data_IF_440900705723
#
_entry.id   IF_440900705723
#
_cell.length_a   1.000
_cell.length_b   1.000
_cell.length_c   1.000
_cell.angle_alpha   90.00
_cell.angle_beta   90.00
_cell.angle_gamma   90.00
#
_symmetry.space_group_name_H-M   'P 1'
#
loop_
_entity.id
_entity.type
_entity.pdbx_description
1 polymer ?
#
# COMPACT_ATOMS: atom_id res chain seq x y z
N UNK A 1 -51.07 -33.31 -50.94
CA UNK A 1 -49.49 -33.65 -50.51
C UNK A 1 -49.51 -32.38 -49.91
N UNK A 2 -49.63 -32.02 -48.38
CA UNK A 2 -49.11 -30.86 -47.75
C UNK A 2 -47.82 -30.47 -47.36
N UNK A 3 -46.65 -29.93 -48.13
CA UNK A 3 -45.67 -29.26 -47.18
C UNK A 3 -45.14 -27.47 -47.11
N UNK A 4 -45.85 -27.03 -46.37
CA UNK A 4 -45.26 -25.74 -45.89
C UNK A 4 -44.10 -25.38 -45.32
N UNK A 5 -43.53 -25.51 -45.28
CA UNK A 5 -41.69 -24.72 -45.05
C UNK A 5 -41.56 -23.48 -44.10
N UNK A 6 -42.20 -23.72 -42.93
CA UNK A 6 -41.91 -22.45 -41.63
C UNK A 6 -40.72 -21.82 -42.15
N UNK A 7 -40.56 -20.67 -41.99
CA UNK A 7 -38.98 -19.90 -41.46
C UNK A 7 -39.56 -19.45 -40.30
N UNK A 8 -38.62 -20.05 -39.85
CA UNK A 8 -38.55 -19.60 -38.28
C UNK A 8 -37.48 -18.33 -37.91
N UNK A 9 -38.20 -17.24 -38.05
CA UNK A 9 -37.47 -15.94 -37.79
C UNK A 9 -36.32 -16.02 -36.17
N UNK A 10 -35.11 -15.87 -36.57
CA UNK A 10 -34.39 -15.42 -35.59
C UNK A 10 -34.45 -14.38 -34.36
N UNK A 11 -34.87 -14.44 -33.34
CA UNK A 11 -34.73 -13.36 -32.45
C UNK A 11 -33.39 -13.19 -32.36
N UNK A 12 -33.28 -11.87 -32.02
CA UNK A 12 -31.83 -11.49 -32.24
C UNK A 12 -31.65 -11.38 -30.63
N UNK A 13 -30.70 -11.94 -30.34
CA UNK A 13 -30.11 -12.51 -28.90
C UNK A 13 -29.62 -10.92 -28.34
N UNK A 14 -29.99 -10.36 -27.03
CA UNK A 14 -29.08 -9.78 -26.48
C UNK A 14 -27.46 -9.61 -26.14
N UNK A 15 -27.09 -8.69 -26.66
CA UNK A 15 -25.29 -8.63 -26.95
C UNK A 15 -25.19 -8.67 -25.11
N UNK A 16 -25.02 -9.46 -24.71
CA UNK A 16 -24.19 -9.85 -23.15
C UNK A 16 -23.02 -9.48 -23.32
N UNK A 17 -22.70 -8.37 -23.20
CA UNK A 17 -21.41 -7.63 -23.16
C UNK A 17 -20.85 -8.15 -21.52
N UNK A 18 -20.69 -9.62 -21.66
CA UNK A 18 -20.03 -9.54 -20.47
C UNK A 18 -18.91 -8.94 -19.86
N UNK A 19 -18.96 -8.00 -19.17
CA UNK A 19 -17.62 -7.35 -18.33
C UNK A 19 -16.69 -8.39 -18.51
N UNK A 20 -15.64 -8.80 -18.65
CA UNK A 20 -14.42 -9.27 -17.86
C UNK A 20 -14.16 -8.51 -16.57
N UNK A 21 -14.23 -8.69 -15.95
CA UNK A 21 -14.66 -8.39 -14.64
C UNK A 21 -13.94 -9.47 -13.94
N UNK A 22 -12.46 -9.45 -13.65
CA UNK A 22 -11.33 -10.44 -13.23
C UNK A 22 -11.83 -10.38 -11.75
N UNK A 23 -11.54 -11.63 -11.09
CA UNK A 23 -11.20 -11.75 -9.57
C UNK A 23 -11.55 -11.08 -8.90
N UNK A 24 -10.53 -9.21 -8.79
CA UNK A 24 -10.68 -8.55 -8.57
C UNK A 24 -11.41 -7.37 -8.50
N UNK A 25 -12.54 -7.34 -9.42
CA UNK A 25 -14.14 -6.34 -9.91
C UNK A 25 -14.92 -7.16 -8.67
N UNK A 26 -14.83 -8.34 -7.95
CA UNK A 26 -15.92 -8.71 -7.26
C UNK A 26 -15.42 -8.74 -5.94
N UNK A 27 -14.08 -8.77 -5.14
CA UNK A 27 -13.61 -8.53 -3.80
C UNK A 27 -14.48 -7.23 -3.61
N UNK A 28 -14.44 -7.32 -1.86
CA UNK A 28 -14.32 -6.25 -1.14
C UNK A 28 -13.47 -5.19 -0.92
N UNK A 29 -13.38 -4.05 -0.95
CA UNK A 29 -12.85 -3.11 -0.98
C UNK A 29 -11.42 -3.02 -0.08
N UNK A 30 -12.29 -3.36 1.57
CA UNK A 30 -11.12 -4.09 2.81
C UNK A 30 -10.20 -4.79 2.42
N UNK A 31 -10.41 -5.98 1.74
CA UNK A 31 -10.08 -6.75 0.97
C UNK A 31 -8.74 -6.75 -0.33
N UNK A 32 -9.05 -5.64 -0.97
CA UNK A 32 -8.49 -5.42 -1.87
C UNK A 32 -7.28 -4.45 -1.76
N UNK A 33 -7.65 -3.53 -0.62
CA UNK A 33 -6.40 -2.45 0.65
C UNK A 33 -5.92 -3.66 1.30
N UNK A 34 -6.50 -4.74 2.20
CA UNK A 34 -5.58 -5.17 2.77
C UNK A 34 -4.69 -6.36 2.22
N UNK A 35 -5.27 -6.60 1.02
CA UNK A 35 -4.01 -7.98 0.51
C UNK A 35 -3.14 -7.09 -0.60
N UNK A 36 -3.23 -5.68 -1.13
CA UNK A 36 -2.30 -4.78 -1.45
C UNK A 36 -1.40 -4.30 -0.50
N UNK A 37 -1.82 -4.10 0.93
CA UNK A 37 -0.74 -3.89 1.61
C UNK A 37 -0.09 -5.01 2.09
N UNK A 38 -0.38 -5.97 2.74
CA UNK A 38 -0.23 -7.18 2.60
C UNK A 38 0.97 -7.80 2.18
N UNK A 39 0.88 -8.03 0.82
CA UNK A 39 1.77 -7.68 -0.56
C UNK A 39 2.93 -7.34 -0.15
N UNK A 40 2.64 -5.36 0.01
CA UNK A 40 4.00 -4.83 0.46
C UNK A 40 4.92 -5.01 1.52
N UNK A 41 4.12 -5.49 2.40
CA UNK A 41 4.93 -5.87 3.69
C UNK A 41 5.43 -7.11 3.50
N UNK A 42 4.61 -8.07 2.97
CA UNK A 42 5.53 -9.28 2.72
C UNK A 42 6.81 -9.19 2.10
N UNK A 43 6.51 -8.31 0.73
CA UNK A 43 7.66 -8.41 -0.18
C UNK A 43 9.14 -7.52 0.98
N UNK A 44 8.42 -6.49 1.70
CA UNK A 44 9.34 -6.41 2.56
C UNK A 44 9.97 -7.07 3.57
N UNK A 45 9.50 -8.13 4.45
CA UNK A 45 10.10 -8.78 5.27
C UNK A 45 10.76 -9.84 4.29
N UNK A 46 10.38 -10.48 3.01
CA UNK A 46 11.03 -11.00 2.62
C UNK A 46 12.39 -10.92 1.87
N UNK A 47 12.72 -9.65 1.53
CA UNK A 47 13.89 -8.56 1.07
C UNK A 47 14.44 -8.64 2.37
N UNK A 48 13.84 -8.57 3.65
CA UNK A 48 14.89 -7.74 4.96
C UNK A 48 15.65 -9.27 5.44
N UNK A 49 14.64 -10.35 5.27
CA UNK A 49 15.27 -12.05 5.79
C UNK A 49 16.56 -12.45 4.61
N UNK A 50 15.97 -12.23 3.13
CA UNK A 50 17.35 -12.28 2.00
C UNK A 50 18.45 -11.73 2.59
N UNK A 51 18.20 -10.44 3.09
CA UNK A 51 19.43 -9.47 3.12
C UNK A 51 20.25 -9.88 4.34
N UNK A 52 19.32 -10.49 5.09
CA UNK A 52 20.46 -10.85 6.26
C UNK A 52 20.66 -12.18 6.37
N UNK A 53 20.37 -12.92 5.90
CA UNK A 53 20.71 -13.96 5.19
C UNK A 53 22.18 -13.98 4.52
N UNK A 54 22.12 -12.72 3.30
CA UNK A 54 23.02 -12.84 2.70
C UNK A 54 24.20 -12.33 3.77
N UNK A 55 24.11 -11.41 4.42
CA UNK A 55 25.17 -10.82 5.41
C UNK A 55 25.73 -11.69 6.04
N UNK A 56 25.23 -13.10 6.95
CA UNK A 56 25.26 -13.46 7.59
C UNK A 56 26.52 -14.41 6.75
N UNK A 57 26.11 -15.03 5.29
CA UNK A 57 27.24 -15.92 5.09
C UNK A 57 27.96 -14.84 4.59
N UNK A 58 28.29 -14.20 3.87
CA UNK A 58 29.35 -13.39 3.98
C UNK A 58 30.38 -13.27 4.93
N UNK A 59 29.60 -12.65 6.03
CA UNK A 59 30.82 -12.63 7.44
C UNK A 59 31.16 -14.33 7.83
N UNK A 60 30.41 -15.17 7.23
CA UNK A 60 31.17 -16.62 8.07
C UNK A 60 31.92 -16.72 6.95
N UNK A 61 32.48 -16.14 5.70
CA UNK A 61 33.01 -16.67 4.75
C UNK A 61 34.46 -15.35 5.20
N UNK A 62 33.67 -14.35 5.48
CA UNK A 62 35.51 -13.17 5.81
C UNK A 62 35.78 -13.91 7.00
N UNK A 63 35.06 -14.83 8.04
CA UNK A 63 35.64 -15.18 9.20
C UNK A 63 37.12 -16.63 8.50
N UNK A 64 37.03 -17.07 7.84
CA UNK A 64 37.47 -18.08 7.53
C UNK A 64 38.63 -17.80 6.39
N UNK A 65 38.37 -16.48 5.40
CA UNK A 65 39.72 -15.74 4.80
C UNK A 65 40.58 -15.28 5.59
N UNK A 66 40.30 -14.56 7.25
CA UNK A 66 41.11 -14.27 8.76
C UNK A 66 41.72 -15.35 8.90
N UNK A 67 41.06 -16.18 9.32
CA UNK A 67 41.86 -17.96 9.78
C UNK A 67 43.32 -18.49 8.54
N UNK A 68 42.87 -17.88 7.31
CA UNK A 68 43.78 -18.49 6.60
C UNK A 68 44.99 -17.34 6.08
N UNK A 69 44.88 -16.39 6.48
CA UNK A 69 45.55 -14.99 6.82
C UNK A 69 46.69 -15.34 7.62
N UNK A 70 46.27 -15.55 9.18
CA UNK A 70 46.78 -16.00 10.25
C UNK A 70 47.67 -16.93 10.60
N UNK A 71 47.31 -18.35 9.55
CA UNK A 71 48.05 -19.25 9.33
C UNK A 71 49.41 -18.93 8.37
N UNK A 72 48.87 -17.90 6.94
CA UNK A 72 49.72 -17.71 6.19
C UNK A 72 51.24 -17.15 7.43
N UNK A 73 50.84 -15.71 7.98
CA UNK A 73 51.51 -15.23 9.29
C UNK A 73 52.17 -15.97 10.02
N UNK A 74 51.67 -16.62 10.32
CA UNK A 74 52.49 -17.82 11.36
C UNK A 74 53.42 -18.56 10.68
N UNK A 75 53.36 -19.16 9.16
CA UNK A 75 54.50 -19.94 8.64
C UNK A 75 55.34 -18.97 8.14
N UNK A 76 55.38 -17.67 7.74
CA UNK A 76 56.26 -16.29 7.49
C UNK A 76 57.28 -16.36 9.34
N UNK A 77 56.65 -16.38 10.00
CA UNK A 77 57.16 -16.03 11.39
C UNK A 77 58.18 -17.64 11.29
N UNK A 78 57.42 -18.50 10.91
CA UNK A 78 58.94 -19.73 11.22
C UNK A 78 59.71 -19.42 10.16
N UNK A 79 59.65 -19.05 8.99
CA UNK A 79 60.40 -18.49 8.03
C UNK A 79 61.90 -17.84 8.82
N UNK A 80 61.29 -16.83 9.58
CA UNK A 80 61.79 -15.61 9.94
C UNK A 80 62.68 -16.59 11.25
N UNK A 81 62.16 -17.68 11.64
CA UNK A 81 62.61 -18.02 13.28
C UNK A 81 63.88 -19.20 12.70
N UNK A 82 63.53 -19.43 11.64
CA UNK A 82 64.37 -20.54 11.09
C UNK A 82 65.75 -19.83 10.51
N UNK A 83 65.33 -19.26 9.90
CA UNK A 83 66.53 -17.69 9.40
C UNK A 83 67.38 -17.35 10.81
N UNK A 84 66.65 -16.40 11.47
CA UNK A 84 67.23 -15.99 13.12
C UNK A 84 68.35 -16.97 13.23
N UNK A 85 67.88 -18.43 13.79
CA UNK A 85 68.90 -19.66 13.87
C UNK A 85 70.34 -19.66 13.65
N UNK A 86 69.51 -19.93 11.91
CA UNK A 86 70.82 -19.71 10.99
C UNK A 86 71.98 -18.35 11.47
N UNK A 87 71.37 -17.61 11.14
CA UNK A 87 72.20 -16.11 11.66
C UNK A 87 73.00 -16.17 13.04
N UNK A 88 72.08 -16.75 14.01
CA UNK A 88 72.54 -17.40 15.56
C UNK A 88 74.07 -18.37 15.69
N UNK A 89 73.68 -19.13 14.91
CA UNK A 89 74.74 -20.43 14.47
C UNK A 89 76.07 -19.88 13.83
N UNK A 90 76.07 -18.78 13.34
CA UNK A 90 76.71 -18.31 12.47
C UNK A 90 77.73 -17.40 13.55
N UNK A 91 77.00 -16.87 13.86
CA UNK A 91 77.31 -15.71 14.90
C UNK A 91 78.32 -16.56 16.32
N UNK A 92 77.87 -17.95 16.70
CA UNK A 92 78.34 -19.17 18.21
C UNK A 92 79.71 -19.30 17.11
N UNK A 93 79.67 -19.74 15.87
CA UNK A 93 81.17 -20.33 15.38
C UNK A 93 81.95 -19.32 15.40
N UNK A 94 81.74 -17.91 14.54
CA UNK A 94 82.83 -16.88 14.40
C UNK A 94 83.22 -16.31 15.94
N UNK A 95 82.16 -16.06 17.45
CA UNK A 95 82.02 -15.16 18.47
C UNK A 95 82.38 -16.22 19.45
N UNK A 96 81.94 -17.68 19.70
CA UNK A 96 82.07 -18.14 20.36
C UNK A 96 81.38 -17.21 21.65
N UNK A 97 80.14 -17.15 21.13
CA UNK A 97 79.48 -16.28 22.27
C UNK A 97 78.28 -17.02 23.13
N UNK A 98 78.46 -17.20 23.69
CA UNK A 98 77.19 -17.96 25.40
C UNK A 98 76.04 -17.34 25.19
N UNK A 99 75.94 -15.92 24.38
CA UNK A 99 74.74 -15.67 24.36
C UNK A 99 74.00 -15.66 23.61
N UNK A 100 74.32 -16.03 22.19
CA UNK A 100 74.06 -16.57 20.65
C UNK A 100 73.28 -17.96 21.38
N UNK A 101 73.82 -18.83 22.11
CA UNK A 101 73.86 -20.11 22.30
C UNK A 101 71.96 -20.26 22.87
N UNK A 102 72.30 -19.15 24.21
CA UNK A 102 70.69 -18.62 24.70
C UNK A 102 69.87 -17.91 23.74
N UNK A 103 69.98 -17.19 22.97
CA UNK A 103 69.01 -16.96 22.04
C UNK A 103 69.01 -18.36 21.34
N UNK A 104 69.45 -18.79 20.57
CA UNK A 104 69.20 -20.11 19.74
C UNK A 104 68.49 -20.76 20.27
N UNK A 105 68.39 -21.17 21.73
CA UNK A 105 67.50 -22.07 22.21
C UNK A 105 65.94 -21.02 22.57
N UNK A 106 65.96 -20.16 22.88
CA UNK A 106 64.69 -19.37 23.23
C UNK A 106 64.16 -19.11 21.47
N UNK A 107 65.10 -19.16 20.51
CA UNK A 107 64.09 -19.23 18.95
C UNK A 107 63.48 -20.61 18.73
N UNK A 108 64.65 -21.67 19.56
CA UNK A 108 63.66 -22.84 19.03
C UNK A 108 62.67 -23.13 19.81
N UNK A 109 62.40 -22.71 20.74
CA UNK A 109 61.33 -22.58 22.12
C UNK A 109 60.19 -21.97 21.08
N UNK A 110 60.33 -20.80 20.78
CA UNK A 110 59.04 -20.05 20.15
C UNK A 110 58.91 -20.53 18.54
N UNK A 111 59.58 -21.54 17.57
CA UNK A 111 59.72 -21.86 16.53
C UNK A 111 58.76 -23.77 16.60
N UNK A 112 59.06 -24.02 17.88
CA UNK A 112 58.11 -25.13 18.49
C UNK A 112 56.60 -24.82 18.69
N UNK A 113 56.68 -23.42 20.03
CA UNK A 113 55.40 -23.29 19.58
C UNK A 113 54.40 -22.56 18.95
N UNK A 114 54.80 -22.54 17.77
CA UNK A 114 54.35 -21.81 16.61
C UNK A 114 53.84 -22.99 15.63
N UNK A 115 54.93 -24.04 15.53
CA UNK A 115 54.58 -25.54 14.86
C UNK A 115 53.41 -26.44 15.04
N UNK A 116 53.34 -26.15 16.56
CA UNK A 116 52.17 -26.75 17.85
C UNK A 116 50.95 -26.25 17.31
N UNK A 117 50.91 -24.71 17.17
CA UNK A 117 49.53 -23.74 16.79
C UNK A 117 49.35 -24.87 15.43
N UNK A 118 50.09 -24.63 14.49
CA UNK A 118 50.34 -24.83 12.91
C UNK A 118 49.57 -26.09 12.63
N UNK A 119 50.26 -27.18 13.45
CA UNK A 119 49.81 -28.95 13.45
C UNK A 119 48.21 -28.44 13.59
N UNK A 120 47.33 -27.88 14.55
CA UNK A 120 45.95 -27.91 14.61
C UNK A 120 44.86 -26.98 13.76
N UNK A 121 45.85 -25.82 12.68
CA UNK A 121 45.14 -24.87 12.01
C UNK A 121 44.94 -25.36 10.80
N UNK A 122 46.12 -26.08 10.42
CA UNK A 122 46.38 -26.51 9.00
C UNK A 122 45.05 -27.70 8.48
N UNK A 123 44.56 -27.58 7.02
CA UNK A 123 43.43 -28.16 7.02
C UNK A 123 43.50 -29.65 5.94
N UNK A 124 44.03 -28.78 4.61
CA UNK A 124 44.42 -29.73 3.47
C UNK A 124 45.75 -30.91 3.34
N UNK A 125 45.58 -31.84 2.63
CA UNK A 125 46.38 -32.95 2.57
C UNK A 125 47.89 -32.14 2.35
N UNK A 126 47.78 -30.56 1.51
CA UNK A 126 48.76 -30.43 0.77
C UNK A 126 49.45 -29.56 1.95
N UNK A 127 48.77 -28.50 2.53
CA UNK A 127 49.48 -27.91 3.59
C UNK A 127 50.28 -28.60 4.64
N UNK A 128 49.42 -30.20 5.12
CA UNK A 128 49.82 -30.88 6.09
C UNK A 128 51.03 -31.59 5.55
N UNK A 129 51.43 -31.82 4.04
CA UNK A 129 52.18 -32.81 3.41
C UNK A 129 53.60 -31.10 3.55
N UNK A 130 53.29 -30.45 3.19
CA UNK A 130 54.54 -29.10 3.39
C UNK A 130 55.10 -29.00 4.47
N UNK A 131 54.13 -28.81 5.28
CA UNK A 131 54.60 -28.15 6.82
C UNK A 131 55.05 -29.76 7.71
N UNK A 132 54.89 -31.04 7.55
CA UNK A 132 55.25 -31.98 7.90
C UNK A 132 57.18 -32.03 7.18
N UNK A 133 56.99 -31.44 5.95
CA UNK A 133 58.66 -31.39 4.93
C UNK A 133 59.27 -29.87 6.53
N UNK A 134 58.94 -28.92 6.53
CA UNK A 134 59.38 -27.96 7.10
C UNK A 134 60.00 -28.53 8.72
N UNK A 135 58.86 -29.60 9.72
CA UNK A 135 59.22 -30.05 10.37
C UNK A 135 60.18 -30.66 10.06
N UNK A 136 60.77 -31.52 9.27
CA UNK A 136 61.49 -32.71 8.80
C UNK A 136 62.84 -31.98 8.44
N UNK A 137 63.18 -30.66 8.00
CA UNK A 137 63.87 -29.31 7.53
C UNK A 137 64.60 -29.21 9.40
N UNK A 138 63.60 -28.67 10.01
CA UNK A 138 63.64 -28.12 10.92
C UNK A 138 64.83 -29.35 12.17
N UNK A 139 64.23 -30.22 12.51
CA UNK A 139 64.73 -31.93 12.71
C UNK A 139 66.19 -31.73 12.61
N UNK A 140 66.31 -31.53 10.77
CA UNK A 140 67.70 -32.08 10.47
C UNK A 140 68.78 -31.31 10.49
N UNK A 141 68.11 -29.56 10.91
CA UNK A 141 68.78 -28.50 11.32
C UNK A 141 69.21 -28.57 12.96
N UNK A 142 68.22 -29.18 13.87
CA UNK A 142 68.69 -28.99 15.50
C UNK A 142 69.82 -30.31 15.53
N UNK A 143 69.39 -31.72 14.27
CA UNK A 143 70.28 -32.47 14.93
C UNK A 143 71.71 -32.15 14.38
N UNK A 144 71.64 -31.47 13.53
CA UNK A 144 73.48 -31.27 12.56
C UNK A 144 73.62 -29.97 14.14
N UNK A 145 72.90 -29.16 14.27
CA UNK A 145 73.16 -28.51 15.70
C UNK A 145 74.15 -29.03 16.80
N UNK A 146 73.28 -29.92 17.30
CA UNK A 146 73.60 -31.12 18.36
C UNK A 146 74.90 -32.22 18.31
N UNK A 147 74.61 -32.75 17.00
CA UNK A 147 75.69 -33.88 17.10
C UNK A 147 77.05 -33.48 16.25
N UNK A 148 76.80 -32.19 15.70
CA UNK A 148 78.32 -31.41 14.86
C UNK A 148 78.78 -30.69 15.23
N UNK A 149 77.86 -28.97 14.99
CA UNK A 149 78.18 -27.87 15.18
C UNK A 149 78.87 -27.87 16.73
N UNK A 150 77.62 -28.02 17.98
CA UNK A 150 77.99 -27.44 18.86
C UNK A 150 78.69 -28.94 19.39
N UNK A 151 79.20 -30.07 19.43
CA UNK A 151 80.53 -30.55 19.95
C UNK A 151 81.51 -30.05 19.47
N UNK A 152 81.72 -29.70 17.99
CA UNK A 152 83.07 -29.45 17.69
C UNK A 152 83.82 -28.10 18.02
N UNK A 153 82.50 -27.15 18.88
CA UNK A 153 82.51 -25.81 19.07
C UNK A 153 83.24 -26.13 20.25
N UNK A 154 82.59 -27.06 21.70
CA UNK A 154 82.98 -27.38 22.47
C UNK A 154 84.71 -27.42 22.64
N UNK A 155 84.85 -28.38 21.73
CA UNK A 155 86.43 -29.12 21.59
C UNK A 155 87.55 -28.04 21.06
N UNK A 156 86.89 -26.97 20.63
CA UNK A 156 87.34 -25.95 20.19
C UNK A 156 88.25 -25.91 18.72
N UNK A 157 87.19 -26.56 17.58
CA UNK A 157 87.51 -27.45 16.39
C UNK A 157 86.78 -25.98 15.77
N UNK A 158 87.26 -24.93 15.37
CA UNK A 158 86.27 -23.86 14.99
C UNK A 158 85.94 -24.40 13.34
N UNK A 159 87.20 -25.09 12.67
CA UNK A 159 87.34 -25.42 11.26
C UNK A 159 86.21 -26.56 11.00
N UNK A 160 86.07 -27.29 11.77
CA UNK A 160 84.88 -28.48 11.84
C UNK A 160 83.20 -27.89 12.00
N UNK A 161 83.25 -26.80 12.93
CA UNK A 161 82.62 -26.26 13.11
C UNK A 161 82.14 -25.06 11.68
N UNK A 162 83.06 -24.65 11.06
CA UNK A 162 82.96 -23.60 10.06
C UNK A 162 81.98 -24.81 8.82
N UNK A 163 82.62 -25.88 8.54
CA UNK A 163 82.75 -26.25 7.80
C UNK A 163 81.00 -27.11 7.45
N UNK A 164 80.11 -27.20 8.72
CA UNK A 164 78.78 -27.40 9.23
C UNK A 164 78.19 -26.01 8.91
N UNK A 165 78.29 -25.05 8.45
CA UNK A 165 77.62 -23.45 8.12
C UNK A 165 77.04 -23.90 6.72
N UNK A 166 77.95 -24.24 6.16
CA UNK A 166 76.91 -24.69 4.34
C UNK A 166 76.05 -25.61 4.60
N UNK A 167 76.46 -26.76 5.17
CA UNK A 167 74.94 -27.47 5.45
C UNK A 167 73.82 -26.93 6.37
N UNK A 168 74.13 -26.11 6.86
CA UNK A 168 73.17 -25.71 7.66
C UNK A 168 72.16 -24.77 6.85
N UNK A 169 73.41 -23.69 6.29
CA UNK A 169 72.42 -23.04 5.07
C UNK A 169 71.23 -23.82 3.94
N UNK A 170 71.76 -25.04 3.70
CA UNK A 170 71.26 -25.30 2.88
C UNK A 170 69.46 -26.11 3.46
N UNK A 171 69.97 -26.55 4.68
CA UNK A 171 68.71 -27.15 5.56
C UNK A 171 67.83 -25.75 5.68
N UNK A 172 68.43 -24.67 5.93
CA UNK A 172 67.35 -23.56 6.09
C UNK A 172 66.73 -23.08 5.31
N UNK A 173 67.61 -23.03 4.10
CA UNK A 173 67.02 -23.16 2.89
C UNK A 173 65.71 -23.74 2.17
N UNK A 174 66.12 -24.70 2.48
CA UNK A 174 64.98 -26.02 2.17
C UNK A 174 63.67 -25.86 2.70
N UNK A 175 64.18 -25.22 4.39
CA UNK A 175 63.22 -25.15 5.09
C UNK A 175 61.83 -24.36 4.23
N UNK A 176 62.61 -23.00 4.06
CA UNK A 176 62.13 -21.48 3.84
C UNK A 176 61.64 -21.79 2.47
N UNK A 177 61.55 -22.70 1.56
CA UNK A 177 61.36 -22.85 0.66
C UNK A 177 60.42 -23.49 0.66
N UNK A 178 60.24 -24.74 1.66
CA UNK A 178 58.33 -25.42 1.76
C UNK A 178 57.53 -24.39 2.57
N UNK A 179 58.35 -23.49 3.32
CA UNK A 179 57.75 -22.72 3.90
C UNK A 179 56.79 -21.77 2.97
N UNK A 180 57.87 -20.98 1.74
CA UNK A 180 56.97 -20.20 0.54
C UNK A 180 56.35 -21.24 -0.22
N UNK A 181 56.36 -21.96 -0.41
CA UNK A 181 55.66 -23.09 -1.49
C UNK A 181 54.13 -23.31 -0.44
N UNK A 182 54.37 -23.62 1.43
CA UNK A 182 52.90 -23.42 2.12
C UNK A 182 52.14 -22.06 2.15
N UNK A 183 53.57 -21.02 2.17
CA UNK A 183 52.12 -19.63 2.22
C UNK A 183 51.78 -19.23 0.88
N UNK A 184 52.68 -19.88 -0.39
CA UNK A 184 51.79 -19.81 -1.56
C UNK A 184 50.33 -20.61 -2.03
N UNK A 185 50.29 -21.57 -1.44
CA UNK A 185 49.22 -22.81 -1.37
C UNK A 185 47.99 -21.81 -0.37
N UNK A 186 48.55 -21.24 0.94
CA UNK A 186 47.27 -20.49 1.81
C UNK A 186 46.70 -18.89 1.22
N UNK A 187 47.79 -18.38 0.21
CA UNK A 187 47.38 -17.58 -0.41
C UNK A 187 46.70 -18.02 -1.72
N UNK A 188 46.30 -18.70 -2.44
CA UNK A 188 45.74 -19.17 -3.29
C UNK A 188 44.39 -19.56 -2.50
N UNK A 189 44.13 -20.28 -1.60
CA UNK A 189 43.36 -20.54 -1.22
C UNK A 189 42.48 -19.26 -0.70
N UNK A 190 42.80 -18.36 0.09
CA UNK A 190 42.29 -17.10 0.23
C UNK A 190 42.04 -16.66 -0.51
N UNK A 191 42.74 -16.09 -2.13
CA UNK A 191 42.43 -15.64 -2.77
C UNK A 191 41.18 -15.87 -4.10
N UNK A 192 41.40 -17.45 -4.14
CA UNK A 192 39.82 -17.81 -4.16
C UNK A 192 38.62 -17.98 -3.49
N UNK A 193 38.89 -17.75 -1.53
CA UNK A 193 37.70 -17.19 -1.02
C UNK A 193 37.40 -15.89 -1.34
N UNK A 194 38.66 -15.02 -1.95
CA UNK A 194 38.02 -13.38 -1.29
C UNK A 194 37.39 -13.09 -3.38
N UNK A 195 37.59 -14.13 -4.15
CA UNK A 195 36.94 -14.11 -5.33
C UNK A 195 35.53 -14.49 -5.11
N UNK A 196 34.90 -15.74 -4.83
CA UNK A 196 34.23 -16.14 -4.34
C UNK A 196 33.06 -14.92 -3.62
N UNK A 197 33.84 -14.58 -2.55
CA UNK A 197 33.07 -13.15 -1.80
C UNK A 197 32.74 -11.94 -2.52
N UNK A 198 33.19 -11.85 -3.39
CA UNK A 198 33.40 -10.47 -4.17
C UNK A 198 32.30 -11.17 -5.20
N UNK A 199 32.26 -12.64 -5.85
CA UNK A 199 30.47 -13.08 -6.68
C UNK A 199 29.69 -12.91 -5.72
N UNK A 200 29.80 -13.82 -4.87
CA UNK A 200 28.59 -13.55 -4.44
C UNK A 200 27.79 -12.17 -3.76
N UNK A 201 28.96 -11.31 -3.34
CA UNK A 201 28.60 -9.91 -3.08
C UNK A 201 28.10 -9.47 -3.65
N UNK A 202 28.50 -8.85 -5.06
CA UNK A 202 28.08 -8.31 -7.21
C UNK A 202 26.74 -9.13 -6.89
N UNK A 203 26.54 -10.43 -6.94
CA UNK A 203 25.32 -11.00 -7.45
C UNK A 203 24.42 -11.15 -6.32
N UNK A 204 24.35 -10.45 -5.01
CA UNK A 204 23.63 -10.57 -4.03
C UNK A 204 23.14 -9.06 -3.81
N UNK A 205 24.17 -7.98 -4.76
CA UNK A 205 23.82 -6.50 -4.58
C UNK A 205 23.12 -6.44 -5.96
N UNK A 206 22.46 -7.19 -6.85
CA UNK A 206 22.11 -6.88 -8.24
C UNK A 206 20.90 -8.29 -7.80
N UNK A 207 20.55 -9.08 -6.58
CA UNK A 207 19.56 -9.41 -6.76
C UNK A 207 19.06 -8.89 -5.64
N UNK A 208 19.19 -8.09 -4.55
CA UNK A 208 18.65 -7.03 -4.15
C UNK A 208 17.89 -6.08 -4.59
N UNK A 209 18.93 -5.17 -6.05
CA UNK A 209 18.45 -4.00 -6.70
C UNK A 209 16.86 -4.41 -7.38
N UNK A 210 17.25 -6.04 -7.55
CA UNK A 210 16.09 -6.06 -8.90
C UNK A 210 14.50 -6.45 -7.77
N UNK A 211 14.65 -7.25 -6.41
CA UNK A 211 13.78 -7.14 -5.51
C UNK A 211 12.90 -5.78 -5.13
N UNK A 212 13.95 -5.04 -4.70
CA UNK A 212 13.36 -3.76 -4.52
C UNK A 212 12.83 -3.00 -5.78
N UNK A 213 13.53 -3.37 -6.95
CA UNK A 213 12.75 -2.65 -8.12
C UNK A 213 11.13 -3.41 -8.11
N UNK A 214 11.06 -4.86 -8.18
CA UNK A 214 9.86 -5.32 -8.06
C UNK A 214 9.06 -5.00 -6.96
N UNK A 215 9.52 -4.31 -5.57
CA UNK A 215 8.63 -4.06 -5.23
C UNK A 215 8.21 -2.46 -4.99
N UNK A 216 9.09 -1.46 -5.53
CA UNK A 216 8.76 -0.48 -6.17
C UNK A 216 7.55 -0.30 -7.48
N UNK A 217 7.78 -0.95 -8.22
CA UNK A 217 6.54 -1.41 -10.02
C UNK A 217 5.59 -1.73 -9.12
N UNK A 218 5.25 -2.89 -7.72
CA UNK A 218 3.95 -3.16 -7.61
C UNK A 218 3.05 -2.13 -6.44
N UNK A 219 4.13 -1.57 -6.40
CA UNK A 219 3.79 -0.24 -4.76
C UNK A 219 2.99 0.62 -6.13
N UNK A 220 3.39 1.43 -7.19
CA UNK A 220 3.29 2.04 -7.95
C UNK A 220 1.96 1.48 -8.61
N UNK A 221 2.21 0.34 -8.96
CA UNK A 221 0.32 -0.49 -9.61
C UNK A 221 -0.56 -0.42 -8.69
N UNK A 222 -0.38 -0.72 -7.49
CA UNK A 222 -1.12 -0.57 -6.29
C UNK A 222 -1.95 0.82 -6.21
N UNK A 223 -0.78 1.78 -6.09
CA UNK A 223 -1.11 3.41 -6.00
C UNK A 223 -2.23 3.63 -7.19
N UNK A 224 -1.88 3.63 -8.63
CA UNK A 224 -2.30 3.93 -9.52
C UNK A 224 -4.05 2.83 -9.36
N UNK A 225 -4.11 1.94 -8.79
CA UNK A 225 -4.96 0.68 -9.01
C UNK A 225 -6.31 1.36 -7.73
N UNK A 226 -5.55 1.88 -6.85
CA UNK A 226 -6.27 2.42 -5.55
C UNK A 226 -6.81 4.16 -5.83
N UNK A 227 -5.89 4.61 -6.97
CA UNK A 227 -6.42 6.19 -7.15
C UNK A 227 -7.36 6.36 -8.12
N UNK A 228 -7.76 5.34 -8.87
CA UNK A 228 -8.68 4.94 -9.96
C UNK A 228 -10.02 4.52 -9.63
N UNK A 229 -9.64 3.59 -8.74
CA UNK A 229 -11.20 2.72 -8.12
C UNK A 229 -11.65 3.28 -7.15
N UNK A 230 -11.17 3.78 -6.25
CA UNK A 230 -11.35 4.74 -4.93
C UNK A 230 -11.04 6.10 -4.94
N UNK A 231 -10.16 6.85 -5.29
CA UNK A 231 -9.90 8.19 -4.83
C UNK A 231 -10.75 8.81 -5.80
N UNK A 232 -10.84 8.28 -7.08
CA UNK A 232 -11.24 9.18 -8.08
C UNK A 232 -13.21 9.09 -8.14
N UNK A 233 -13.75 7.91 -7.67
CA UNK A 233 -15.02 8.23 -7.45
C UNK A 233 -15.64 8.77 -6.37
N UNK A 234 -14.89 8.58 -5.38
CA UNK A 234 -15.42 9.42 -4.31
C UNK A 234 -15.31 11.33 -4.56
N UNK A 235 -13.95 11.41 -5.55
CA UNK A 235 -13.54 12.69 -6.01
C UNK A 235 -15.47 13.50 -6.71
N UNK A 236 -15.92 12.57 -7.36
CA UNK A 236 -16.78 13.03 -8.25
C UNK A 236 -18.21 12.96 -7.37
N UNK A 237 -17.81 11.86 -6.28
CA UNK A 237 -19.31 12.15 -5.47
C UNK A 237 -19.20 13.48 -4.83
N UNK A 238 -18.22 13.63 -4.03
CA UNK A 238 -18.25 14.72 -3.28
C UNK A 238 -18.45 15.92 -4.42
N UNK A 239 -18.50 16.36 -5.58
CA UNK A 239 -18.65 17.27 -6.43
C UNK A 239 -20.05 17.22 -7.12
N UNK A 240 -20.67 16.19 -6.90
CA UNK A 240 -21.98 15.65 -7.18
C UNK A 240 -22.83 16.31 -6.27
N UNK A 241 -22.59 16.03 -4.81
CA UNK A 241 -23.00 15.97 -3.61
C UNK A 241 -23.04 17.94 -3.01
N UNK A 242 -22.07 18.31 -3.60
CA UNK A 242 -21.60 19.96 -3.37
C UNK A 242 -22.93 20.56 -4.32
N UNK A 243 -23.65 19.70 -5.22
CA UNK A 243 -23.92 20.90 -6.40
C UNK A 243 -25.46 20.42 -5.90
N UNK A 244 -25.55 19.32 -5.33
CA UNK A 244 -26.93 19.01 -4.51
C UNK A 244 -27.20 19.97 -3.43
N UNK A 245 -26.60 20.15 -2.51
CA UNK A 245 -26.75 21.00 -1.38
C UNK A 245 -26.53 22.36 -1.93
N UNK A 246 -26.64 23.33 -2.81
CA UNK A 246 -26.69 23.83 -3.45
C UNK A 246 -28.35 24.16 -4.49
N UNK A 247 -29.04 22.68 -4.67
CA UNK A 247 -30.20 22.66 -5.25
C UNK A 247 -30.11 22.34 -6.54
N UNK A 248 -28.83 22.14 -6.76
CA UNK A 248 -29.01 22.03 -8.22
C UNK A 248 -28.80 20.14 -8.48
N UNK A 249 -30.02 19.72 -8.47
CA UNK A 249 -30.15 18.15 -9.03
C UNK A 249 -29.79 17.54 -10.63
N UNK A 250 -29.74 18.54 -11.09
CA UNK A 250 -29.34 18.60 -12.74
C UNK A 250 -28.21 17.41 -13.07
N UNK A 251 -26.94 17.26 -12.42
CA UNK A 251 -25.97 16.29 -12.19
C UNK A 251 -26.22 14.92 -13.28
N UNK A 252 -25.63 14.46 -13.76
CA UNK A 252 -25.85 12.83 -14.25
C UNK A 252 -25.51 12.02 -13.36
N UNK A 253 -25.85 11.02 -13.35
CA UNK A 253 -25.90 9.55 -12.48
C UNK A 253 -24.07 8.78 -12.76
N UNK A 254 -23.87 8.85 -11.18
CA UNK A 254 -22.22 8.26 -11.37
C UNK A 254 -22.32 6.84 -11.91
N UNK A 255 -21.24 6.46 -12.60
CA UNK A 255 -20.95 5.78 -13.37
C UNK A 255 -20.66 4.28 -12.21
N UNK A 256 -21.66 3.13 -12.37
CA UNK A 256 -21.14 2.20 -11.21
C UNK A 256 -20.19 1.50 -11.68
N UNK A 257 -18.43 1.35 -11.72
CA UNK A 257 -17.89 0.33 -11.98
C UNK A 257 -17.65 -0.79 -11.27
N UNK A 258 -17.65 -0.48 -9.80
CA UNK A 258 -17.65 -1.93 -9.28
C UNK A 258 -18.48 -2.51 -8.54
N UNK A 259 -18.49 -3.47 -8.22
CA UNK A 259 -19.60 -4.45 -7.32
C UNK A 259 -19.29 -4.75 -5.86
N UNK A 260 -18.44 -3.86 -5.11
CA UNK A 260 -17.56 -3.83 -3.89
C UNK A 260 -18.57 -2.31 -3.38
N UNK A 261 -18.46 -2.43 -2.06
CA UNK A 261 -18.45 -1.36 -1.02
C UNK A 261 -18.75 -0.06 -1.96
N UNK A 262 -17.73 0.37 -2.69
CA UNK A 262 -17.75 1.96 -2.99
C UNK A 262 -19.30 1.54 -4.62
N UNK A 263 -19.24 0.43 -5.20
CA UNK A 263 -20.04 0.76 -6.22
C UNK A 263 -21.98 0.46 -5.02
N UNK A 264 -21.69 -0.04 -4.58
CA UNK A 264 -23.14 -0.01 -3.46
C UNK A 264 -23.31 1.29 -2.80
N UNK A 265 -21.95 1.63 -2.86
CA UNK A 265 -22.29 3.94 -2.18
C UNK A 265 -22.94 4.59 -3.38
N UNK A 266 -22.21 4.08 -4.59
CA UNK A 266 -22.64 5.06 -5.72
C UNK A 266 -24.20 4.58 -6.02
N UNK A 267 -24.61 3.52 -5.92
CA UNK A 267 -26.19 3.09 -6.27
C UNK A 267 -27.07 3.47 -5.50
N UNK A 268 -26.50 3.25 -4.18
CA UNK A 268 -27.12 3.89 -2.72
C UNK A 268 -27.50 5.75 -3.01
N UNK A 269 -26.35 6.56 -3.51
CA UNK A 269 -26.41 7.67 -4.30
C UNK A 269 -27.13 8.10 -5.60
N UNK A 270 -26.95 7.16 -6.35
CA UNK A 270 -28.09 7.53 -7.49
C UNK A 270 -29.54 7.92 -7.00
N UNK A 271 -30.03 6.50 -6.27
CA UNK A 271 -31.26 6.17 -5.67
C UNK A 271 -31.88 7.52 -5.16
N UNK A 272 -30.76 7.84 -3.88
CA UNK A 272 -31.40 9.46 -3.46
C UNK A 272 -31.10 10.55 -4.67
N UNK A 273 -30.28 10.45 -5.02
CA UNK A 273 -30.47 11.95 -5.99
C UNK A 273 -31.70 11.65 -7.18
N UNK A 274 -32.26 10.28 -7.71
CA UNK A 274 -33.41 10.08 -8.13
C UNK A 274 -34.70 10.22 -7.17
N UNK A 275 -34.74 10.18 -6.17
CA UNK A 275 -35.66 10.38 -5.16
C UNK A 275 -36.21 11.75 -5.02
N UNK A 276 -34.60 12.55 -4.66
CA UNK A 276 -34.89 13.89 -4.37
C UNK A 276 -35.53 14.50 -5.76
N UNK A 277 -34.80 14.15 -6.91
CA UNK A 277 -35.76 14.81 -7.95
C UNK A 277 -37.04 14.49 -8.03
N UNK A 278 -37.67 13.32 -7.80
CA UNK A 278 -39.12 13.02 -8.10
C UNK A 278 -39.94 13.86 -7.04
N UNK A 279 -39.21 14.14 -5.78
CA UNK A 279 -39.97 14.41 -4.29
C UNK A 279 -39.76 16.09 -4.73
N UNK A 280 -38.65 16.83 -6.07
CA UNK A 280 -39.07 18.17 -6.08
C UNK A 280 -39.82 18.43 -7.39
N UNK A 281 -40.29 17.50 -8.13
CA UNK A 281 -41.14 17.25 -9.10
C UNK A 281 -42.80 17.62 -8.70
N UNK A 282 -42.93 16.31 -7.54
CA UNK A 282 -44.33 16.44 -6.89
C UNK A 282 -44.54 17.85 -6.38
N UNK A 283 -43.78 18.07 -5.68
CA UNK A 283 -43.77 19.76 -5.01
C UNK A 283 -43.98 20.79 -6.13
N UNK A 284 -43.46 20.96 -7.16
CA UNK A 284 -43.75 21.55 -8.53
C UNK A 284 -45.07 21.26 -9.25
N UNK A 285 -45.53 20.13 -9.06
CA UNK A 285 -46.58 19.60 -10.16
C UNK A 285 -47.75 20.30 -8.99
N UNK A 286 -47.74 19.83 -7.38
CA UNK A 286 -48.82 19.73 -6.34
C UNK A 286 -48.90 21.77 -6.20
N UNK A 287 -48.08 22.52 -6.61
CA UNK A 287 -47.58 23.72 -6.39
C UNK A 287 -48.37 24.62 -7.44
N UNK A 288 -48.53 23.99 -9.21
CA UNK A 288 -49.34 24.10 -9.56
C UNK A 288 -50.96 24.19 -9.79
N UNK A 289 -51.11 22.83 -8.95
CA UNK A 289 -52.47 22.40 -8.99
C UNK A 289 -53.21 23.24 -7.84
N UNK A 290 -52.55 23.72 -6.69
CA UNK A 290 -52.69 25.14 -6.02
C UNK A 290 -52.94 26.36 -6.60
N UNK A 291 -52.18 26.73 -7.82
CA UNK A 291 -52.33 27.76 -8.22
C UNK A 291 -53.46 28.22 -9.15
N UNK A 292 -53.80 26.48 -9.99
CA UNK A 292 -54.96 26.65 -10.55
C UNK A 292 -56.09 26.83 -10.09
N UNK A 293 -55.78 26.16 -8.59
CA UNK A 293 -57.26 26.00 -8.15
C UNK A 293 -57.77 27.56 -7.37
N UNK A 294 -55.96 28.22 -6.78
CA UNK A 294 -56.40 29.39 -6.42
C UNK A 294 -57.02 30.54 -7.59
N UNK A 295 -56.70 30.53 -8.67
CA UNK A 295 -57.43 30.98 -9.95
C UNK A 295 -58.75 30.89 -9.78
N UNK A 296 -59.13 29.48 -9.85
CA UNK A 296 -60.35 29.00 -10.14
C UNK A 296 -61.45 29.65 -8.95
N UNK A 297 -61.00 29.33 -7.54
CA UNK A 297 -61.65 30.53 -6.83
C UNK A 297 -62.24 31.57 -6.61
N UNK A 298 -60.54 32.53 -6.91
CA UNK A 298 -60.77 33.69 -7.44
C UNK A 298 -61.77 34.11 -8.70
N UNK A 299 -62.23 33.50 -9.40
CA UNK A 299 -63.16 33.73 -10.48
C UNK A 299 -64.25 33.44 -10.19
N UNK A 300 -64.17 32.32 -9.14
CA UNK A 300 -65.58 31.90 -8.48
C UNK A 300 -66.21 32.57 -7.12
N UNK A 301 -65.21 33.53 -6.33
CA UNK A 301 -65.26 34.18 -5.75
C UNK A 301 -65.99 35.93 -6.58
N UNK A 302 -65.38 36.77 -7.44
CA UNK A 302 -65.93 37.20 -8.42
C UNK A 302 -67.24 37.30 -9.27
N UNK A 303 -67.37 35.92 -9.33
CA UNK A 303 -69.36 35.55 -9.67
C UNK A 303 -69.83 35.42 -8.68
N UNK A 304 -69.57 35.35 -7.17
CA UNK A 304 -70.28 35.43 -6.10
C UNK A 304 -70.63 36.69 -5.53
N UNK A 305 -69.33 37.47 -6.04
CA UNK A 305 -69.79 39.33 -5.86
C UNK A 305 -70.74 40.05 -6.60
N UNK A 306 -70.37 39.90 -7.83
CA UNK A 306 -71.61 39.86 -8.84
C UNK A 306 -72.90 39.38 -8.79
N UNK A 307 -73.00 38.23 -8.51
CA UNK A 307 -74.41 37.57 -8.09
C UNK A 307 -74.93 37.91 -6.55
N UNK A 308 -74.10 38.38 -6.02
CA UNK A 308 -75.25 39.26 -4.71
C UNK A 308 -74.94 40.69 -4.93
N UNK A 309 -73.94 41.51 -5.97
CA UNK A 309 -75.08 42.87 -6.35
C UNK A 309 -76.35 42.74 -6.93
N UNK A 310 -76.03 41.66 -7.87
CA UNK A 310 -77.59 41.48 -8.84
C UNK A 310 -78.82 41.19 -7.53
N UNK A 311 -78.49 40.82 -6.80
CA UNK A 311 -79.36 40.60 -5.36
C UNK A 311 -79.83 41.44 -4.68
N UNK A 312 -79.13 42.59 -4.47
CA UNK A 312 -79.03 43.61 -3.77
C UNK A 312 -79.84 44.41 -4.41
N UNK A 313 -79.71 44.44 -5.82
CA UNK A 313 -80.72 45.42 -6.86
C UNK A 313 -82.08 45.02 -6.61
N UNK A 314 -81.83 43.76 -7.43
CA UNK A 314 -83.74 43.01 -7.06
C UNK A 314 -84.42 43.21 -5.73
N UNK A 315 -83.52 43.00 -4.64
CA UNK A 315 -83.90 43.47 -3.31
C UNK A 315 -84.67 44.95 -3.41
N UNK A 316 -83.55 46.05 -3.72
CA UNK A 316 -84.20 47.38 -3.91
C UNK A 316 -84.81 47.45 -4.55
N UNK A 317 -85.57 46.72 -5.76
CA UNK A 317 -86.14 47.16 -6.76
C UNK A 317 -88.04 46.70 -6.11
N UNK A 318 -87.46 45.01 -5.17
CA UNK A 318 -88.66 44.59 -4.89
C UNK A 318 -89.57 45.71 -3.55
N UNK A 319 -88.30 46.09 -2.37
CA UNK A 319 -88.34 47.41 -1.64
C UNK A 319 -89.04 48.34 -2.02
N UNK A 320 -89.18 48.70 -3.51
CA UNK A 320 -89.94 49.71 -4.32
C UNK A 320 -91.04 49.44 -4.57
N UNK A 321 -91.32 48.15 -5.60
CA UNK A 321 -92.43 47.60 -5.55
C UNK A 321 -93.73 47.62 -4.47
N UNK A 322 -93.09 47.06 -3.19
CA UNK A 322 -93.56 46.75 -1.60
C UNK A 322 -94.18 48.23 -1.68
N UNK A 323 -93.49 49.37 -1.71
CA UNK A 323 -93.79 50.69 -1.27
C UNK A 323 -94.88 50.94 -2.29
N UNK A 324 -94.85 50.82 -3.30
CA UNK A 324 -95.78 51.06 -4.39
C UNK A 324 -97.07 50.06 -4.01
N UNK A 325 -96.88 49.27 -3.68
CA UNK A 325 -98.13 48.60 -3.40
C UNK A 325 -98.81 48.72 -1.92
N UNK A 326 -98.11 49.38 -0.99
CA UNK A 326 -98.42 49.97 0.17
C UNK A 326 -99.54 51.21 0.06
N UNK A 327 -98.87 51.86 -0.86
CA UNK A 327 -99.62 53.46 -1.58
C UNK A 327 -101.04 52.88 -2.33
N UNK A 328 -100.80 51.90 -3.12
CA UNK A 328 -102.12 51.43 -3.59
C UNK A 328 -103.25 50.68 -2.11
N UNK A 329 -102.62 49.87 -1.50
CA UNK A 329 -103.52 49.46 -0.34
C UNK A 329 -104.04 50.50 0.87
N UNK A 330 -103.08 51.45 1.11
CA UNK A 330 -103.81 52.64 1.48
C UNK A 330 -105.04 53.57 0.73
N UNK A 331 -104.58 53.90 -1.05
CA UNK A 331 -105.62 54.60 -1.52
C UNK A 331 -106.60 53.31 -1.84
N UNK A 332 -106.74 52.24 -1.74
CA UNK A 332 -108.13 51.39 -1.83
C UNK A 332 -108.68 51.25 -0.14
N UNK A 333 -107.94 51.31 0.33
CA UNK A 333 -108.85 51.49 2.16
C UNK A 333 -108.99 52.99 2.49
N UNK A 334 -108.43 53.98 1.51
CA UNK A 334 -109.40 55.30 1.43
C UNK A 334 -110.69 55.38 0.69
N UNK A 335 -110.91 54.46 -0.34
CA UNK A 335 -111.38 53.96 -1.48
C UNK A 335 -113.16 53.37 -0.82
N UNK A 336 -112.56 52.35 -0.08
CA UNK A 336 -113.58 51.47 1.12
C UNK A 336 -114.43 52.26 2.00
N UNK A 337 -113.45 53.32 2.66
CA UNK A 337 -114.12 54.39 3.71
C UNK A 337 -114.75 55.22 2.98
N UNK A 338 -114.40 55.98 1.68
CA UNK A 338 -115.36 56.25 0.66
C UNK A 338 -116.63 56.03 0.42
N UNK A 339 -116.70 54.41 -0.01
CA UNK A 339 -117.97 53.57 -0.17
C UNK A 339 -118.85 53.39 0.99
N UNK A 340 -117.96 52.97 2.61
CA UNK A 340 -118.47 52.90 3.21
C UNK A 340 -119.66 54.16 4.13
N UNK A 341 -118.79 55.46 3.88
CA UNK A 341 -119.58 56.75 3.98
C UNK A 341 -120.96 56.94 3.01
N UNK A 342 -120.58 56.30 1.42
CA UNK A 342 -121.82 56.41 0.96
C UNK A 342 -122.80 55.31 1.39
N UNK A 343 -122.70 54.59 1.43
CA UNK A 343 -123.56 53.43 1.96
C UNK A 343 -124.17 53.75 3.25
N UNK A 344 -123.63 54.67 3.94
CA UNK A 344 -123.82 55.20 5.48
C UNK A 344 -125.16 56.08 4.90
N UNK A 345 -124.82 56.98 4.57
CA UNK A 345 -125.51 58.13 3.89
C UNK A 345 -126.57 57.98 2.89
N UNK A 346 -126.43 56.96 2.16
CA UNK A 346 -128.02 55.91 1.46
C UNK A 346 -128.90 55.42 2.71
N UNK A 347 -128.47 54.78 3.57
CA UNK A 347 -129.33 53.96 4.39
C UNK A 347 -129.91 55.02 5.59
N UNK A 348 -129.36 56.34 5.65
CA UNK A 348 -129.62 57.12 6.53
C UNK A 348 -130.55 58.35 5.52
N UNK A 349 -130.37 57.96 3.76
CA UNK A 349 -131.74 58.33 3.11
C UNK A 349 -132.79 57.74 2.98
N UNK A 350 -132.70 56.13 3.29
CA UNK A 350 -133.54 54.95 3.14
C UNK A 350 -134.48 55.34 4.33
N UNK A 351 -133.61 55.78 5.71
CA UNK A 351 -134.07 55.61 6.93
C UNK A 351 -135.48 56.97 6.97
N UNK A 352 -134.46 58.37 6.50
CA UNK A 352 -135.59 59.98 6.73
C UNK A 352 -136.83 59.36 5.69
N UNK A 353 -136.59 58.71 4.74
CA UNK A 353 -138.23 58.31 3.67
C UNK A 353 -138.93 57.45 4.56
N UNK A 354 -138.42 56.52 5.04
CA UNK A 354 -139.52 55.35 5.98
C UNK A 354 -140.31 56.44 7.47
N UNK A 355 -139.01 57.67 7.69
CA UNK A 355 -140.00 58.35 9.42
C UNK A 355 -140.96 59.19 8.37
N UNK A 356 -141.04 59.94 6.84
CA UNK A 356 -141.63 60.30 6.40
C UNK A 356 -143.07 60.05 6.12
N UNK A 357 -143.19 58.63 6.31
CA UNK A 357 -144.56 58.12 5.63
C UNK A 357 -145.45 57.02 6.63
N UNK A 358 -145.63 57.64 7.79
CA UNK A 358 -146.30 57.47 9.26
C UNK A 358 -147.32 58.50 9.31
#
# INVERSE_FOLDING_TARGET
MVLFRKKKAKKPEPDAKKSRGGLFSRAKLRTKLTFGIGIMIGILIVSFAFTAYLVMEIRDAQEQVHVISEIGDAVEDLNRLIQKKYILALELVYRNSITAEEELQQEAMRLDAIKETLSQSLVTREQKALFIEMQAYDDEFEKAMAENVLPALRKGDKELAMVWMSPLAEIANNFINRGEDLHEELHREQDEALSYINQVMVTSLRNMGIVLGIAILASLVIFFVVTRIVVNPLKQLVGISQKIAVGDLTGKELEIKTQDEMGQLLMSFNEMNKNLRALVSSITDTAQEVSAASQELAASSTQVGDGASQVASTVQEMAKGIGELSQQAESLASLGHDLLNNINRVDEQAQSMGEGAR
#
